data_IF_540439644653
#
_entry.id   IF_540439644653
#
_cell.length_a   1.000
_cell.length_b   1.000
_cell.length_c   1.000
_cell.angle_alpha   90.00
_cell.angle_beta   90.00
_cell.angle_gamma   90.00
#
_symmetry.space_group_name_H-M   'P 1'
#
loop_
_entity.id
_entity.type
_entity.pdbx_description
1 polymer ?
#
# COMPACT_ATOMS: atom_id res chain seq x y z
N UNK A 1 -0.97 16.44 19.39
CA UNK A 1 -0.58 16.30 17.30
C UNK A 1 -0.81 14.64 18.14
N UNK A 2 -1.89 13.96 17.52
CA UNK A 2 -2.70 12.59 18.12
C UNK A 2 -1.44 11.89 17.36
N UNK A 3 -0.96 10.55 17.92
CA UNK A 3 -0.54 9.76 17.04
C UNK A 3 -0.50 9.41 16.02
N UNK A 4 -2.23 9.06 15.73
CA UNK A 4 -2.29 8.76 14.46
C UNK A 4 -2.11 9.00 13.47
N UNK A 5 -1.50 10.51 13.50
CA UNK A 5 -1.46 11.53 12.11
C UNK A 5 0.14 10.95 11.94
N UNK A 6 0.98 10.82 13.20
CA UNK A 6 2.25 10.25 12.81
C UNK A 6 2.25 8.96 12.12
N UNK A 7 1.21 7.72 12.65
CA UNK A 7 1.49 6.51 12.09
C UNK A 7 1.24 6.59 10.55
N UNK A 8 0.14 7.26 10.14
CA UNK A 8 -0.31 7.58 9.22
C UNK A 8 0.78 8.41 8.01
N UNK A 9 2.01 8.92 8.72
CA UNK A 9 2.76 9.79 7.88
C UNK A 9 3.99 8.53 7.71
N UNK A 10 4.21 7.92 9.13
CA UNK A 10 5.02 6.33 8.85
C UNK A 10 4.98 5.76 7.75
N UNK A 11 3.74 5.13 7.79
CA UNK A 11 3.05 4.29 7.00
C UNK A 11 2.97 4.54 5.45
N UNK A 12 3.41 6.32 5.24
CA UNK A 12 3.23 6.69 3.75
C UNK A 12 5.05 6.32 3.75
N UNK A 13 5.83 6.64 4.36
CA UNK A 13 7.84 6.24 4.29
C UNK A 13 7.42 4.93 4.08
N UNK A 14 6.69 3.45 4.75
CA UNK A 14 6.62 2.73 4.52
C UNK A 14 5.81 2.59 3.05
N UNK A 15 5.10 3.21 2.59
CA UNK A 15 3.80 2.82 1.80
C UNK A 15 4.53 3.65 -0.03
N UNK A 16 5.41 4.60 0.03
CA UNK A 16 6.20 5.31 -0.73
C UNK A 16 6.81 3.90 -1.74
N UNK A 17 7.30 2.60 -0.61
CA UNK A 17 7.95 1.20 -1.17
C UNK A 17 6.97 0.50 -1.22
N UNK A 18 5.53 0.98 -0.82
CA UNK A 18 4.73 -0.01 -0.18
C UNK A 18 3.81 -0.45 -1.13
N UNK A 19 3.35 0.52 -2.06
CA UNK A 19 2.20 0.49 -3.05
C UNK A 19 2.30 0.04 -4.28
N UNK A 20 4.04 -0.68 -4.40
CA UNK A 20 4.45 -1.89 -5.51
C UNK A 20 4.14 -2.84 -5.26
N UNK A 21 3.97 -2.92 -3.30
CA UNK A 21 4.09 -3.66 -2.61
C UNK A 21 3.23 -4.71 -2.03
N UNK A 22 1.78 -3.77 -2.03
CA UNK A 22 0.57 -4.44 -1.37
C UNK A 22 -0.22 -5.36 -2.54
N UNK A 23 -0.17 -5.42 -3.87
CA UNK A 23 -0.74 -6.41 -4.86
C UNK A 23 0.19 -6.84 -5.84
N UNK A 24 1.07 -5.61 -6.73
CA UNK A 24 2.09 -5.96 -7.03
C UNK A 24 3.32 -6.50 -6.74
N UNK A 25 3.88 -6.55 -5.75
CA UNK A 25 4.74 -8.19 -5.33
C UNK A 25 3.82 -9.52 -6.33
N UNK A 26 3.02 -9.33 -6.77
CA UNK A 26 2.61 -10.08 -7.80
C UNK A 26 2.70 -10.25 -9.04
N UNK A 27 3.44 -8.70 -10.30
CA UNK A 27 3.58 -8.91 -10.78
C UNK A 27 4.95 -9.63 -11.03
N UNK A 28 4.92 -10.64 -11.95
CA UNK A 28 6.32 -11.24 -12.41
C UNK A 28 7.64 -10.83 -12.51
N UNK A 29 7.94 -9.46 -12.87
CA UNK A 29 8.80 -8.67 -13.24
C UNK A 29 9.82 -7.95 -11.88
N UNK A 30 9.42 -8.14 -10.70
CA UNK A 30 9.71 -8.14 -9.60
C UNK A 30 9.69 -9.35 -8.66
N UNK A 31 11.60 -9.66 -8.73
CA UNK A 31 11.89 -10.69 -8.08
C UNK A 31 11.98 -10.74 -6.68
N UNK A 32 11.33 -9.88 -5.64
CA UNK A 32 11.12 -9.58 -4.35
C UNK A 32 9.34 -9.71 -3.96
N UNK A 33 8.69 -10.64 -4.43
CA UNK A 33 6.84 -10.55 -4.47
C UNK A 33 7.29 -11.43 -3.05
N UNK A 34 5.56 -11.45 -2.47
CA UNK A 34 5.20 -11.94 -1.43
C UNK A 34 5.30 -13.61 -2.00
N UNK A 35 4.92 -13.46 -3.04
CA UNK A 35 4.58 -15.00 -3.86
C UNK A 35 3.06 -15.35 -3.43
N UNK A 36 1.76 -14.36 -3.19
CA UNK A 36 1.01 -14.61 -2.83
C UNK A 36 -0.35 -14.50 -3.90
N UNK A 37 0.22 -14.42 -5.03
CA UNK A 37 -0.40 -14.16 -6.27
C UNK A 37 0.17 -14.48 -7.84
N UNK A 38 -0.21 -14.74 -8.91
CA UNK A 38 0.16 -14.65 -10.37
C UNK A 38 -0.36 -13.48 -10.77
N UNK A 39 -0.20 -13.30 -12.42
CA UNK A 39 -0.70 -12.36 -13.00
C UNK A 39 -1.29 -13.62 -14.18
N UNK A 40 -2.71 -13.19 -13.71
CA UNK A 40 -3.70 -13.80 -14.45
C UNK A 40 -4.61 -12.72 -15.53
N UNK A 41 -4.47 -12.39 -16.87
CA UNK A 41 -5.43 -11.36 -17.76
C UNK A 41 -6.57 -12.05 -17.88
N UNK A 42 -6.96 -13.26 -17.77
CA UNK A 42 -8.29 -13.89 -17.12
C UNK A 42 -9.30 -13.60 -15.74
N UNK A 43 -8.42 -13.63 -15.20
CA UNK A 43 -8.61 -13.47 -13.63
C UNK A 43 -9.85 -12.42 -13.59
N UNK A 44 -11.12 -12.04 -12.51
CA UNK A 44 -11.61 -11.11 -12.79
C UNK A 44 -11.04 -9.49 -12.54
N UNK A 45 -9.33 -9.86 -11.62
CA UNK A 45 -8.64 -8.67 -11.24
C UNK A 45 -7.57 -8.44 -11.91
N UNK A 46 -7.11 -8.82 -13.12
CA UNK A 46 -6.16 -9.58 -13.50
C UNK A 46 -4.95 -10.23 -12.65
N UNK A 47 -5.46 -11.02 -11.81
CA UNK A 47 -4.41 -11.69 -10.35
C UNK A 47 -4.92 -13.05 -10.69
N UNK A 48 -4.53 -14.07 -10.14
CA UNK A 48 -5.06 -14.86 -9.23
C UNK A 48 -4.26 -15.04 -7.98
N UNK A 49 -4.99 -15.28 -6.98
CA UNK A 49 -4.73 -15.72 -5.63
C UNK A 49 -3.54 -16.92 -5.50
N UNK A 50 -1.94 -17.03 -5.00
CA UNK A 50 -2.39 -18.36 -4.45
C UNK A 50 -2.99 -19.24 -3.29
N UNK A 51 -3.49 -18.52 -2.76
CA UNK A 51 -4.64 -18.75 -1.72
C UNK A 51 -5.96 -18.29 -1.94
N UNK A 52 -7.02 -19.17 -2.72
CA UNK A 52 -8.14 -18.31 -2.80
C UNK A 52 -8.88 -17.94 -1.50
N UNK A 53 -9.01 -18.44 -0.42
CA UNK A 53 -9.70 -18.22 0.61
C UNK A 53 -8.93 -17.03 1.67
N UNK A 54 -8.49 -16.08 1.03
CA UNK A 54 -7.54 -15.06 1.83
C UNK A 54 -8.84 -13.57 1.98
N UNK A 55 -9.45 -13.57 2.91
CA UNK A 55 -10.32 -12.25 2.62
C UNK A 55 -9.71 -11.03 3.07
N UNK A 56 -8.72 -11.33 3.08
CA UNK A 56 -7.89 -9.60 2.87
C UNK A 56 -7.69 -9.25 1.19
N UNK A 57 -7.06 -9.77 1.15
CA UNK A 57 -7.06 -9.84 -0.66
C UNK A 57 -7.97 -9.78 -1.15
N UNK A 58 -9.25 -10.99 -1.28
CA UNK A 58 -10.44 -11.13 -2.09
C UNK A 58 -10.97 -9.74 -2.08
N UNK A 59 -11.43 -9.00 -0.90
CA UNK A 59 -12.16 -7.90 -0.06
C UNK A 59 -11.18 -7.04 -0.77
N UNK A 60 -10.14 -6.73 -0.36
CA UNK A 60 -9.16 -6.05 -0.65
C UNK A 60 -8.82 -5.27 -2.14
N UNK A 61 -9.11 -6.48 -2.97
CA UNK A 61 -9.39 -6.54 -4.90
C UNK A 61 -10.70 -5.51 -5.22
N UNK A 62 -11.46 -5.97 -4.98
CA UNK A 62 -13.31 -5.35 -4.93
C UNK A 62 -13.09 -4.10 -4.86
N UNK A 63 -12.89 -3.43 -3.48
CA UNK A 63 -12.58 -2.00 -3.25
C UNK A 63 -11.49 -1.47 -3.98
N UNK A 64 -10.31 -1.99 -4.42
CA UNK A 64 -9.33 -1.35 -5.21
C UNK A 64 -9.98 -1.58 -6.52
N UNK A 65 -10.32 -2.07 -7.52
CA UNK A 65 -11.13 -2.18 -8.59
C UNK A 65 -12.29 -0.87 -9.15
N UNK A 66 -13.34 -1.09 -7.83
CA UNK A 66 -13.90 0.13 -7.59
C UNK A 66 -13.32 1.66 -7.59
N UNK A 67 -12.34 1.68 -6.39
CA UNK A 67 -11.62 2.93 -6.83
C UNK A 67 -10.87 3.54 -7.96
N UNK A 68 -10.02 2.24 -8.80
CA UNK A 68 -9.55 2.28 -9.95
C UNK A 68 -10.20 3.25 -10.56
N UNK A 69 -11.55 2.76 -10.69
CA UNK A 69 -12.75 2.68 -12.11
C UNK A 69 -12.80 4.07 -11.77
N UNK A 70 -13.30 4.28 -10.39
CA UNK A 70 -13.66 5.88 -10.05
C UNK A 70 -12.85 7.28 -10.43
N UNK A 71 -11.89 6.61 -9.55
CA UNK A 71 -10.35 7.42 -10.41
C UNK A 71 -10.02 7.82 -12.08
N UNK A 72 -10.35 6.73 -12.82
CA UNK A 72 -10.14 6.40 -13.97
C UNK A 72 -10.78 7.17 -14.54
N UNK A 73 -12.50 6.85 -14.32
CA UNK A 73 -13.56 8.44 -14.91
C UNK A 73 -13.12 9.52 -14.41
N UNK A 74 -12.61 10.22 -12.94
CA UNK A 74 -12.58 11.23 -12.78
C UNK A 74 -11.39 12.11 -13.86
N UNK A 75 -10.68 11.44 -13.87
CA UNK A 75 -9.15 11.80 -14.00
C UNK A 75 -9.30 11.47 -15.77
N UNK A 76 -9.68 10.85 -16.74
CA UNK A 76 -10.06 10.71 -17.88
C UNK A 76 -10.90 11.94 -18.05
N UNK A 77 -12.21 12.41 -17.73
CA UNK A 77 -12.54 13.79 -17.41
C UNK A 77 -11.74 14.84 -17.52
N UNK A 78 -11.15 15.21 -16.66
CA UNK A 78 -10.30 16.17 -16.73
C UNK A 78 -8.96 16.76 -17.49
N UNK A 79 -8.32 15.45 -17.45
CA UNK A 79 -6.74 15.14 -18.66
C UNK A 79 -7.16 14.35 -19.15
N UNK A 80 -7.92 14.73 -20.59
CA UNK A 80 -8.40 14.00 -21.28
C UNK A 80 -7.10 13.51 -22.49
N UNK A 81 -6.05 13.59 -22.21
CA UNK A 81 -4.63 13.06 -22.93
C UNK A 81 -3.30 13.34 -21.88
N UNK A 82 -2.38 12.70 -22.13
CA UNK A 82 -0.90 12.88 -21.71
C UNK A 82 -0.52 14.46 -21.34
N UNK A 83 -0.85 15.47 -22.82
CA UNK A 83 -0.47 16.44 -22.65
C UNK A 83 -0.62 17.63 -22.00
N UNK A 84 -1.96 16.96 -21.32
CA UNK A 84 -2.39 18.02 -20.44
C UNK A 84 -2.26 17.61 -19.10
N UNK A 85 -1.71 16.87 -18.59
CA UNK A 85 -0.62 16.22 -17.19
C UNK A 85 0.77 17.05 -17.23
N UNK A 86 1.15 16.89 -18.23
CA UNK A 86 2.68 16.94 -18.26
C UNK A 86 2.13 18.91 -18.19
N UNK A 87 1.34 19.39 -18.66
CA UNK A 87 1.33 20.66 -18.91
C UNK A 87 0.72 21.26 -17.23
N UNK A 88 0.31 20.61 -16.97
CA UNK A 88 -0.31 21.25 -15.55
C UNK A 88 0.80 21.53 -14.52
N UNK A 89 1.13 22.41 -14.54
CA UNK A 89 2.35 23.52 -13.40
C UNK A 89 1.71 22.90 -12.10
N UNK A 90 0.71 22.88 -11.48
CA UNK A 90 0.49 23.10 -9.76
C UNK A 90 0.02 21.39 -9.63
N UNK A 91 -0.29 20.51 -10.49
CA UNK A 91 0.03 19.15 -10.54
C UNK A 91 1.61 18.19 -10.81
N UNK A 92 2.17 19.45 -11.15
CA UNK A 92 3.92 18.94 -11.78
C UNK A 92 4.63 19.44 -10.61
N UNK A 93 4.49 20.64 -9.72
CA UNK A 93 5.05 20.87 -8.55
C UNK A 93 4.56 20.12 -7.51
N UNK A 94 2.91 19.89 -7.53
CA UNK A 94 2.54 19.15 -5.91
C UNK A 94 2.98 17.84 -6.07
N UNK A 95 3.31 17.01 -7.22
CA UNK A 95 4.09 15.94 -7.29
C UNK A 95 5.30 15.84 -6.64
N UNK A 96 6.18 16.73 -7.20
CA UNK A 96 7.51 16.66 -6.88
C UNK A 96 7.51 17.12 -5.12
N UNK A 97 7.04 17.65 -4.75
CA UNK A 97 6.72 18.33 -3.37
C UNK A 97 6.41 17.16 -2.59
N UNK A 98 5.72 16.45 -3.08
CA UNK A 98 5.66 14.91 -1.96
C UNK A 98 7.09 13.78 -2.41
N UNK A 99 7.79 14.21 -3.30
CA UNK A 99 8.79 13.20 -3.84
C UNK A 99 9.59 14.11 -2.99
N UNK A 100 9.66 15.58 -3.13
CA UNK A 100 11.56 15.80 -2.92
C UNK A 100 11.46 16.49 -1.30
N UNK A 101 10.03 16.74 -0.76
CA UNK A 101 10.41 17.56 0.70
C UNK A 101 9.72 16.51 1.48
N UNK A 102 8.59 15.88 1.38
CA UNK A 102 7.26 15.18 2.57
C UNK A 102 8.80 13.99 1.97
N UNK A 103 8.68 13.24 1.12
CA UNK A 103 9.45 11.90 1.49
C UNK A 103 11.15 12.67 0.98
N UNK A 104 11.73 13.55 1.16
CA UNK A 104 13.24 13.81 0.61
C UNK A 104 14.09 12.91 0.69
N UNK A 105 13.97 11.98 2.11
CA UNK A 105 15.14 10.66 2.43
C UNK A 105 14.70 9.62 1.25
N UNK A 106 14.07 9.80 0.51
CA UNK A 106 13.41 8.36 -0.66
C UNK A 106 13.43 9.15 -2.11
N UNK A 107 13.70 10.36 -1.75
CA UNK A 107 13.84 11.41 -3.85
C UNK A 107 14.61 10.65 -4.78
N UNK A 108 15.39 10.17 -4.25
CA UNK A 108 16.63 9.33 -5.14
C UNK A 108 16.15 8.06 -5.54
N UNK A 109 14.88 7.24 -5.28
CA UNK A 109 14.33 6.19 -5.52
C UNK A 109 14.40 5.60 -7.08
N UNK A 110 14.46 4.58 -7.44
CA UNK A 110 14.02 4.21 -8.73
C UNK A 110 12.83 4.05 -9.01
N UNK A 111 11.63 3.99 -8.43
CA UNK A 111 10.31 3.35 -8.24
C UNK A 111 9.35 4.32 -8.18
N UNK A 112 9.47 5.83 -7.93
CA UNK A 112 8.97 7.09 -8.10
C UNK A 112 8.14 6.65 -9.41
N UNK A 113 7.37 6.95 -9.69
CA UNK A 113 6.54 7.58 -10.85
C UNK A 113 6.81 8.91 -11.36
N UNK A 114 6.79 8.87 -12.56
CA UNK A 114 7.27 10.27 -13.21
C UNK A 114 6.14 11.06 -13.22
N UNK A 115 4.96 10.69 -13.26
CA UNK A 115 3.77 11.66 -13.33
C UNK A 115 3.77 12.57 -14.86
N UNK A 116 3.83 12.00 -16.11
CA UNK A 116 3.50 12.11 -17.56
C UNK A 116 2.86 11.79 -17.93
N UNK A 117 1.85 10.59 -17.76
CA UNK A 117 0.72 10.20 -18.58
C UNK A 117 -0.81 10.02 -17.36
N UNK A 118 -2.30 9.77 -18.13
CA UNK A 118 -3.08 9.94 -17.03
C UNK A 118 -2.91 8.37 -16.51
N UNK A 119 -2.54 8.15 -17.34
CA UNK A 119 -2.07 6.37 -15.83
C UNK A 119 -1.18 6.13 -15.09
N UNK A 120 -0.30 7.26 -14.75
CA UNK A 120 0.29 7.50 -13.77
C UNK A 120 -0.19 8.10 -12.60
N UNK A 121 -1.26 9.36 -13.15
CA UNK A 121 -1.99 10.16 -12.53
C UNK A 121 -3.15 9.07 -11.65
N UNK A 122 -3.94 8.33 -12.62
CA UNK A 122 -4.57 7.12 -12.44
C UNK A 122 -4.03 6.32 -10.81
N UNK A 123 -3.11 5.90 -11.03
CA UNK A 123 -2.15 5.11 -10.05
C UNK A 123 -1.75 5.72 -8.90
N UNK A 124 -1.27 6.42 -9.13
CA UNK A 124 -0.63 7.12 -7.94
C UNK A 124 -2.25 7.95 -6.85
N UNK A 125 -3.29 8.49 -7.56
CA UNK A 125 -4.22 8.93 -6.81
C UNK A 125 -5.19 7.81 -6.24
N UNK A 126 -5.08 6.84 -6.89
CA UNK A 126 -5.96 5.40 -6.22
C UNK A 126 -5.21 5.18 -5.61
N UNK A 127 -3.87 4.79 -5.43
CA UNK A 127 -2.78 4.58 -4.14
C UNK A 127 -3.33 5.43 -2.84
N UNK A 128 -3.23 6.75 -3.69
CA UNK A 128 -3.43 7.79 -2.03
C UNK A 128 -4.74 7.32 -1.34
N UNK A 129 -5.52 7.27 -2.29
CA UNK A 129 -7.08 6.96 -1.54
C UNK A 129 -7.05 5.86 -0.74
N UNK A 130 -6.87 4.48 -1.77
CA UNK A 130 -6.49 3.69 -1.05
C UNK A 130 -5.71 3.41 0.34
N UNK A 131 -4.48 3.87 0.56
CA UNK A 131 -3.88 3.75 1.72
C UNK A 131 -4.53 4.60 3.10
N UNK A 132 -5.39 5.74 2.48
CA UNK A 132 -6.16 6.78 3.48
C UNK A 132 -7.32 5.84 3.87
N UNK A 133 -7.74 4.85 3.09
CA UNK A 133 -9.00 4.27 3.22
C UNK A 133 -9.12 3.40 3.47
N UNK A 134 -9.05 1.95 2.54
CA UNK A 134 -8.84 0.62 2.54
C UNK A 134 -8.15 -0.39 3.23
N UNK A 135 -6.90 0.71 3.12
CA UNK A 135 -5.84 -0.06 4.10
C UNK A 135 -5.60 0.26 5.24
N UNK A 136 -6.06 1.60 5.47
CA UNK A 136 -6.03 2.21 6.73
C UNK A 136 -6.99 1.43 8.04
N UNK A 137 -8.09 1.17 7.16
CA UNK A 137 -9.59 0.65 7.62
C UNK A 137 -8.97 -0.62 8.06
N UNK A 138 -8.24 -1.75 7.33
CA UNK A 138 -7.98 -3.01 7.40
C UNK A 138 -6.95 -2.91 8.66
N UNK A 139 -6.41 -2.44 8.61
CA UNK A 139 -5.14 -2.55 10.09
C UNK A 139 -5.73 -1.66 11.08
N UNK A 140 -6.44 -0.93 11.22
CA UNK A 140 -6.84 -0.01 12.27
C UNK A 140 -7.76 -0.74 13.13
N UNK A 141 -9.20 -1.21 12.56
CA UNK A 141 -10.55 -1.72 13.57
C UNK A 141 -10.68 -2.72 13.80
N UNK A 142 -9.02 -3.47 13.43
CA UNK A 142 -9.41 -4.86 13.94
C UNK A 142 -8.18 -4.83 15.36
N UNK A 143 -7.42 -3.37 15.77
CA UNK A 143 -7.03 -3.64 16.60
C UNK A 143 -7.43 -4.15 17.97
N UNK A 144 -8.73 -3.48 18.07
CA UNK A 144 -9.16 -4.28 19.23
C UNK A 144 -9.90 -5.76 19.74
N UNK A 145 -10.11 -5.98 18.47
CA UNK A 145 -10.91 -7.16 18.30
C UNK A 145 -9.76 -8.07 18.34
N UNK A 146 -8.59 -8.01 17.85
CA UNK A 146 -7.73 -9.06 18.11
C UNK A 146 -6.49 -8.76 19.19
N UNK A 147 -6.75 -7.57 19.90
CA UNK A 147 -5.02 -7.31 20.80
C UNK A 147 -6.42 -6.81 22.02
N UNK A 148 -7.71 -6.62 22.02
CA UNK A 148 -8.14 -6.55 23.39
C UNK A 148 -7.84 -8.08 24.23
N UNK A 149 -7.63 -9.26 23.71
CA UNK A 149 -7.23 -10.11 24.60
C UNK A 149 -5.39 -10.04 24.58
N UNK A 150 -5.07 -9.74 25.80
CA UNK A 150 -3.53 -9.68 25.57
C UNK A 150 -3.13 -10.74 24.66
N UNK A 151 -2.78 -12.21 25.03
CA UNK A 151 -2.23 -12.87 24.60
C UNK A 151 -2.14 -13.68 23.58
N UNK A 152 -3.18 -13.09 22.64
CA UNK A 152 -3.71 -13.07 21.56
C UNK A 152 -2.59 -11.92 20.78
N UNK A 153 -2.50 -10.73 20.88
CA UNK A 153 -1.30 -10.17 20.58
C UNK A 153 -0.51 -9.30 21.49
N UNK A 154 0.67 -9.84 22.06
CA UNK A 154 1.53 -9.06 22.86
C UNK A 154 2.25 -8.27 22.44
N UNK A 155 2.41 -6.92 23.13
CA UNK A 155 3.12 -6.09 22.69
C UNK A 155 4.73 -5.82 23.02
N UNK A 156 5.02 -7.24 23.99
CA UNK A 156 5.99 -6.88 24.82
C UNK A 156 6.25 -8.34 25.23
N UNK A 157 7.76 -9.55 25.07
CA UNK A 157 7.82 -10.29 25.62
C UNK A 157 9.41 -9.79 27.14
N UNK A 158 8.59 -9.70 28.20
CA UNK A 158 9.86 -9.85 29.48
C UNK A 158 10.59 -10.42 29.79
N UNK A 159 10.26 -12.18 29.45
CA UNK A 159 11.56 -12.75 29.60
C UNK A 159 11.65 -13.40 28.67
N UNK A 160 13.09 -14.17 28.29
CA UNK A 160 13.30 -14.49 27.30
C UNK A 160 12.95 -16.27 26.92
N UNK A 161 13.38 -17.03 25.87
CA UNK A 161 12.52 -18.20 25.68
C UNK A 161 13.48 -19.19 27.18
N UNK A 162 12.42 -19.95 27.86
CA UNK A 162 12.78 -20.98 28.30
C UNK A 162 13.89 -21.71 28.18
N UNK A 163 15.02 -22.33 28.48
CA UNK A 163 15.79 -23.76 28.41
C UNK A 163 15.07 -24.84 28.01
N UNK A 164 15.28 -26.01 27.50
CA UNK A 164 15.13 -27.00 27.41
C UNK A 164 15.55 -27.98 28.55
N UNK A 165 16.72 -27.65 28.77
CA UNK A 165 17.58 -27.85 29.81
C UNK A 165 17.22 -27.89 31.24
N UNK A 166 16.55 -28.50 32.02
CA UNK A 166 16.15 -27.52 33.28
C UNK A 166 17.14 -27.83 34.52
N UNK A 167 18.80 -28.33 33.78
CA UNK A 167 20.02 -27.78 34.74
C UNK A 167 20.35 -25.93 34.32
N UNK A 168 19.75 -25.16 33.37
CA UNK A 168 20.14 -24.11 33.02
C UNK A 168 19.12 -23.35 34.23
N UNK A 169 19.50 -22.01 35.07
CA UNK A 169 19.17 -21.11 35.88
C UNK A 169 18.69 -19.66 35.00
N UNK A 170 17.32 -19.31 35.06
CA UNK A 170 16.92 -18.95 34.12
C UNK A 170 17.16 -17.48 34.50
#
# INVERSE_FOLDING_TARGET
>A
MNNQLLVLLECWSAAAGVLHSLLLHCSPCSTDGRGMAEEDPNAPHGLRPTINDYPFANDGLLIWDALKQWVSAYVTHYYPNSSVVESDKELQEWWKEICTVFHGDKKDEPWWPTLRTQQDLIDIITTIIWVASGHHAAVNFGQYAYAGYFPNKPTIARTKMPSEDPSDQE
#
